data_IF_997112016341
#
_entry.id   IF_997112016341
#
_cell.length_a   1.000
_cell.length_b   1.000
_cell.length_c   1.000
_cell.angle_alpha   90.00
_cell.angle_beta   90.00
_cell.angle_gamma   90.00
#
_symmetry.space_group_name_H-M   'P 1'
#
loop_
_entity.id
_entity.type
_entity.pdbx_description
1 polymer ?
#
# COMPACT_ATOMS: atom_id res chain seq x y z
N UNK A 1 -33.42 -32.50 14.08
CA UNK A 1 -31.54 -32.49 14.17
C UNK A 1 -31.26 -30.97 13.90
N UNK A 2 -31.40 -30.64 14.63
CA UNK A 2 -31.14 -28.45 14.79
C UNK A 2 -29.96 -28.53 15.23
N UNK A 3 -28.92 -27.92 13.60
CA UNK A 3 -27.84 -27.28 14.04
C UNK A 3 -27.87 -25.61 14.79
N UNK A 4 -27.18 -26.09 16.05
CA UNK A 4 -27.00 -25.21 16.77
C UNK A 4 -26.69 -23.53 16.13
N UNK A 5 -27.47 -22.52 16.53
CA UNK A 5 -27.31 -21.09 15.80
C UNK A 5 -25.92 -20.53 15.74
N UNK A 6 -25.54 -19.89 14.98
CA UNK A 6 -24.45 -19.12 14.90
C UNK A 6 -23.54 -18.18 16.15
N UNK A 7 -22.20 -18.88 15.90
CA UNK A 7 -21.48 -18.24 16.76
C UNK A 7 -21.24 -16.90 16.97
N UNK A 8 -21.22 -16.07 17.24
CA UNK A 8 -21.36 -14.41 17.05
C UNK A 8 -20.10 -14.09 16.52
N UNK A 9 -19.78 -13.73 15.53
CA UNK A 9 -18.79 -13.63 15.29
C UNK A 9 -18.65 -11.91 16.37
N UNK A 10 -17.38 -12.14 17.06
CA UNK A 10 -17.16 -11.49 17.92
C UNK A 10 -16.55 -9.84 17.24
N UNK A 11 -16.64 -8.78 17.61
CA UNK A 11 -16.10 -7.78 16.68
C UNK A 11 -14.81 -8.31 17.38
N UNK A 12 -13.92 -8.22 15.60
CA UNK A 12 -12.79 -8.29 15.82
C UNK A 12 -11.95 -7.64 16.33
N UNK A 13 -11.36 -8.58 17.69
CA UNK A 13 -10.12 -8.20 18.34
C UNK A 13 -8.75 -7.80 17.62
N UNK A 14 -8.96 -5.68 18.20
CA UNK A 14 -7.63 -5.42 17.49
C UNK A 14 -6.88 -4.68 19.03
N UNK A 15 -5.51 -5.52 18.89
CA UNK A 15 -4.78 -4.43 19.81
C UNK A 15 -3.95 -2.65 19.09
N UNK A 16 -4.19 -2.05 20.02
CA UNK A 16 -2.82 -0.72 19.70
C UNK A 16 -1.88 -1.53 19.32
N UNK A 17 -1.05 0.37 18.44
CA UNK A 17 0.30 0.03 18.25
C UNK A 17 1.20 -0.08 19.56
N UNK A 18 2.08 -0.54 19.79
CA UNK A 18 3.03 -1.49 21.15
C UNK A 18 2.34 -2.09 22.23
N UNK A 19 1.01 -2.62 21.41
CA UNK A 19 0.37 -3.90 22.13
C UNK A 19 0.77 -5.32 21.38
N UNK A 20 0.79 -6.47 21.99
CA UNK A 20 0.45 -7.32 21.11
C UNK A 20 -1.24 -8.73 21.89
N UNK A 21 -1.84 -9.59 21.15
CA UNK A 21 -2.88 -10.25 22.05
C UNK A 21 -2.44 -11.49 22.78
N UNK A 22 -2.42 -11.31 24.50
CA UNK A 22 -2.29 -12.56 25.06
C UNK A 22 -3.52 -13.47 24.72
N UNK A 23 -3.01 -15.02 24.09
CA UNK A 23 -4.52 -15.47 23.57
C UNK A 23 -4.64 -16.14 24.78
N UNK A 24 -3.99 -16.49 26.05
CA UNK A 24 -4.06 -17.01 27.43
C UNK A 24 -5.71 -15.94 27.99
N UNK A 25 -5.22 -14.61 28.04
CA UNK A 25 -6.43 -14.13 28.92
C UNK A 25 -7.33 -13.65 28.02
N UNK A 26 -6.69 -13.36 26.46
CA UNK A 26 -7.55 -12.67 25.70
C UNK A 26 -7.69 -11.16 25.52
N UNK A 27 -6.63 -10.72 26.41
CA UNK A 27 -6.16 -9.29 26.37
C UNK A 27 -4.92 -8.57 25.51
N UNK A 28 -4.95 -6.82 25.65
CA UNK A 28 -3.95 -6.45 25.04
C UNK A 28 -3.05 -6.62 26.05
N UNK A 29 -2.04 -6.97 25.89
CA UNK A 29 -0.64 -6.27 26.65
C UNK A 29 0.63 -5.25 26.21
N UNK A 30 1.27 -4.53 26.64
CA UNK A 30 2.39 -3.73 26.14
C UNK A 30 3.51 -4.62 25.50
N UNK A 31 4.27 -4.75 24.19
CA UNK A 31 5.36 -5.35 23.92
C UNK A 31 6.58 -4.94 25.35
N UNK A 32 7.39 -6.61 24.25
CA UNK A 32 8.88 -5.99 25.46
C UNK A 32 9.72 -5.39 25.15
N UNK A 33 10.67 -4.55 26.06
CA UNK A 33 11.21 -3.69 25.75
C UNK A 33 12.57 -4.34 24.14
N UNK A 34 12.87 -3.36 23.39
CA UNK A 34 13.39 -4.16 21.97
C UNK A 34 12.58 -4.46 21.23
N UNK A 35 11.06 -4.98 21.68
CA UNK A 35 9.70 -5.16 20.36
C UNK A 35 8.89 -3.83 19.91
N UNK A 36 8.26 -3.67 18.55
CA UNK A 36 7.72 -3.19 18.67
C UNK A 36 6.09 -3.79 17.74
N UNK A 37 5.09 -3.18 17.73
CA UNK A 37 3.90 -3.93 16.90
C UNK A 37 3.32 -2.94 16.48
N UNK A 38 2.73 -2.70 14.80
CA UNK A 38 2.16 -1.98 13.98
C UNK A 38 0.37 -2.24 15.09
N UNK A 39 -0.01 -2.87 15.71
CA UNK A 39 -1.25 -3.16 15.99
C UNK A 39 -2.27 -3.61 15.10
N UNK A 40 -3.01 -3.22 14.24
CA UNK A 40 -3.94 -3.24 12.69
C UNK A 40 -2.89 -2.34 11.64
N UNK A 41 -2.28 -1.87 11.70
CA UNK A 41 -0.85 -1.54 10.48
C UNK A 41 -0.14 -2.07 9.49
N UNK A 42 -0.33 -2.13 8.81
CA UNK A 42 0.75 -2.26 7.72
C UNK A 42 1.70 -1.05 7.64
N UNK A 43 3.00 -1.96 7.28
CA UNK A 43 4.30 -1.05 7.43
C UNK A 43 4.84 -2.35 5.98
N UNK A 44 5.65 -1.44 4.89
CA UNK A 44 6.23 -1.96 3.87
C UNK A 44 7.63 -1.51 3.80
N UNK A 45 8.99 -2.20 4.13
CA UNK A 45 10.75 -1.69 4.33
C UNK A 45 11.67 -2.16 3.57
N UNK A 46 10.87 -3.55 2.82
CA UNK A 46 10.99 -4.67 2.07
C UNK A 46 11.07 -4.11 0.98
N UNK A 47 11.79 -3.58 0.15
CA UNK A 47 11.53 -3.65 -1.25
C UNK A 47 12.21 -4.67 -2.42
N UNK A 48 12.63 -6.14 -2.18
CA UNK A 48 13.34 -6.75 -3.15
C UNK A 48 12.03 -7.37 -4.19
N UNK A 49 10.62 -7.61 -3.49
CA UNK A 49 9.90 -7.50 -5.05
C UNK A 49 8.86 -6.67 -4.53
N UNK A 50 7.66 -6.47 -5.31
CA UNK A 50 6.31 -5.70 -5.12
C UNK A 50 5.51 -6.29 -4.38
N UNK A 51 5.46 -6.10 -2.70
CA UNK A 51 4.48 -6.58 -2.18
C UNK A 51 3.26 -6.93 -2.35
N UNK A 52 2.60 -8.11 -1.86
CA UNK A 52 1.49 -8.50 -2.74
C UNK A 52 0.43 -7.35 -1.95
N UNK A 53 -0.89 -6.95 -3.10
CA UNK A 53 -1.89 -6.10 -2.83
C UNK A 53 -1.67 -4.89 -3.69
N UNK A 54 0.36 -4.32 -4.00
CA UNK A 54 0.43 -3.55 -5.28
C UNK A 54 0.02 -3.73 -6.71
N UNK A 55 -0.47 -2.79 -7.16
CA UNK A 55 -1.05 -2.48 -8.54
C UNK A 55 -0.12 -2.01 -9.58
N UNK A 56 0.51 -2.03 -10.69
CA UNK A 56 1.42 -0.80 -11.26
C UNK A 56 0.69 -0.91 -12.85
N UNK A 57 0.62 0.18 -13.06
CA UNK A 57 -0.28 0.57 -14.23
C UNK A 57 0.61 1.85 -14.94
N UNK A 58 0.33 2.16 -16.31
CA UNK A 58 1.07 2.31 -17.22
C UNK A 58 0.00 3.31 -18.34
N UNK A 59 0.03 4.36 -18.51
CA UNK A 59 -0.78 5.20 -19.47
C UNK A 59 0.10 6.09 -20.30
N UNK A 60 -0.05 6.28 -21.40
CA UNK A 60 0.30 7.46 -22.12
C UNK A 60 -0.39 8.95 -21.94
N UNK A 61 0.93 9.60 -21.59
CA UNK A 61 -0.26 11.29 -21.37
C UNK A 61 -0.72 11.65 -22.70
N UNK A 62 -2.46 11.44 -22.43
CA UNK A 62 -3.19 11.55 -23.68
C UNK A 62 -2.97 13.43 -22.96
N UNK A 63 -2.39 14.10 -23.94
CA UNK A 63 -2.88 15.37 -24.31
C UNK A 63 -3.26 15.43 -25.62
N UNK A 64 -4.41 15.78 -24.94
CA UNK A 64 -6.16 16.60 -26.41
C UNK A 64 -6.06 16.01 -27.73
N UNK A 65 -6.94 15.67 -27.96
CA UNK A 65 -7.63 15.27 -29.64
C UNK A 65 -7.27 15.80 -30.45
N UNK A 66 -5.72 15.44 -31.13
CA UNK A 66 -5.19 15.89 -32.36
C UNK A 66 -3.93 14.89 -32.65
N UNK A 67 -4.04 13.85 -33.56
CA UNK A 67 -4.22 13.30 -35.24
C UNK A 67 -2.14 13.79 -34.71
N UNK A 68 -1.94 12.04 -34.63
CA UNK A 68 -0.45 12.01 -34.77
C UNK A 68 -0.01 10.23 -34.20
N UNK A 69 0.81 10.22 -35.33
CA UNK A 69 0.75 8.38 -35.34
C UNK A 69 2.11 7.79 -34.54
N UNK A 70 2.09 8.22 -33.53
CA UNK A 70 3.18 7.60 -32.10
C UNK A 70 2.64 7.22 -31.35
N UNK A 71 2.06 6.37 -30.85
CA UNK A 71 1.44 5.66 -29.78
C UNK A 71 2.92 4.61 -29.40
N UNK A 72 3.70 5.93 -28.24
CA UNK A 72 4.44 5.28 -27.84
C UNK A 72 3.82 4.29 -26.89
N UNK A 73 4.65 2.87 -27.00
CA UNK A 73 3.67 1.68 -26.41
C UNK A 73 4.55 2.04 -24.80
N UNK A 74 3.38 2.49 -24.13
CA UNK A 74 4.13 2.68 -22.20
C UNK A 74 3.82 1.18 -21.53
N UNK A 75 3.44 0.16 -22.38
CA UNK A 75 3.44 -1.10 -21.59
C UNK A 75 4.58 -1.72 -20.78
N UNK A 76 6.07 -0.94 -21.29
CA UNK A 76 6.94 -1.37 -20.67
C UNK A 76 7.02 -0.15 -19.30
N UNK A 77 6.81 0.66 -19.17
CA UNK A 77 6.40 1.61 -17.88
C UNK A 77 6.17 1.14 -16.69
N UNK A 78 6.75 0.73 -15.48
CA UNK A 78 6.51 0.11 -14.34
C UNK A 78 7.44 0.71 -13.40
N UNK A 79 6.50 0.18 -12.31
CA UNK A 79 7.29 0.81 -10.65
C UNK A 79 8.14 -0.67 -10.66
N UNK A 80 9.74 -0.22 -10.64
CA UNK A 80 10.73 -1.06 -9.99
C UNK A 80 10.91 -1.53 -8.56
N UNK A 81 11.13 -2.38 -7.92
CA UNK A 81 11.53 -2.08 -6.78
C UNK A 81 13.86 -2.35 -6.65
N UNK A 82 14.21 -1.67 -5.89
CA UNK A 82 15.72 -1.20 -6.08
C UNK A 82 16.17 -1.72 -4.32
N UNK A 83 15.25 -2.62 -3.89
CA UNK A 83 16.22 -3.16 -2.49
C UNK A 83 15.44 -2.27 -1.68
N UNK A 84 15.96 -1.33 -0.99
CA UNK A 84 15.22 -0.19 -0.16
C UNK A 84 13.78 0.97 -0.82
N UNK A 85 13.76 0.92 -1.38
CA UNK A 85 12.92 1.65 -2.65
C UNK A 85 12.05 1.23 -3.54
N UNK A 86 11.29 1.62 -4.22
CA UNK A 86 10.48 1.35 -5.55
C UNK A 86 10.68 2.76 -5.77
N UNK A 87 10.95 2.53 -7.67
CA UNK A 87 10.76 3.80 -8.53
C UNK A 87 10.47 3.69 -9.59
N UNK A 88 9.45 4.62 -10.27
CA UNK A 88 9.36 5.06 -11.39
C UNK A 88 10.40 4.83 -12.66
N UNK A 89 9.93 4.29 -14.01
CA UNK A 89 10.67 5.27 -15.25
C UNK A 89 10.28 6.45 -14.88
N UNK A 90 11.61 6.99 -16.21
CA UNK A 90 11.72 8.32 -16.05
C UNK A 90 11.49 8.53 -17.55
N UNK A 91 10.44 7.43 -18.03
CA UNK A 91 10.07 8.30 -19.96
C UNK A 91 9.03 9.30 -19.37
N UNK A 92 8.46 9.58 -20.80
CA UNK A 92 7.15 10.44 -20.90
C UNK A 92 5.82 9.91 -21.09
N UNK A 93 5.84 8.41 -20.23
CA UNK A 93 4.68 7.56 -19.44
C UNK A 93 4.24 8.30 -18.43
N UNK A 94 3.31 7.80 -17.53
CA UNK A 94 2.68 8.09 -16.18
C UNK A 94 2.24 6.47 -15.65
N UNK A 95 3.39 6.36 -15.07
CA UNK A 95 3.07 5.27 -14.14
C UNK A 95 2.64 5.48 -12.84
N UNK A 96 1.47 4.26 -12.58
CA UNK A 96 0.75 4.41 -11.23
C UNK A 96 0.68 3.78 -10.22
N UNK A 97 0.91 3.74 -8.85
CA UNK A 97 1.11 2.84 -8.11
C UNK A 97 0.08 2.65 -7.62
N UNK A 98 -0.69 1.78 -7.04
CA UNK A 98 -2.04 1.54 -6.39
C UNK A 98 -1.54 0.21 -5.09
N UNK A 99 -2.03 0.56 -4.09
CA UNK A 99 -2.28 0.21 -2.81
C UNK A 99 -3.26 -0.03 -2.61
N UNK A 100 -4.71 -0.74 -2.29
CA UNK A 100 -6.14 -1.31 -1.56
C UNK A 100 -5.80 -1.40 -0.58
N UNK A 101 -6.67 -0.69 0.67
CA UNK A 101 -6.64 -1.04 2.04
C UNK A 101 -8.25 -1.47 2.33
N UNK A 102 -8.35 -2.24 2.96
CA UNK A 102 -9.44 -1.99 3.98
C UNK A 102 -9.52 -1.46 5.37
N UNK A 103 -9.83 -0.54 5.79
CA UNK A 103 -9.72 0.08 7.41
C UNK A 103 -10.61 -0.19 8.04
N UNK A 104 -10.27 -1.00 8.79
CA UNK A 104 -10.86 -1.57 10.68
C UNK A 104 -11.22 -0.65 10.77
N UNK A 105 -10.49 0.82 10.91
CA UNK A 105 -10.39 1.51 11.82
C UNK A 105 -10.15 2.95 10.89
N UNK A 106 -9.93 4.29 11.16
CA UNK A 106 -9.57 5.42 10.85
C UNK A 106 -8.33 5.35 11.15
N UNK A 107 -7.33 5.90 10.22
CA UNK A 107 -5.61 5.76 10.40
C UNK A 107 -5.28 6.91 9.53
N UNK A 108 -3.88 6.46 9.20
CA UNK A 108 -3.50 7.60 8.33
C UNK A 108 -2.29 6.59 7.60
N UNK A 109 -2.10 7.13 5.96
CA UNK A 109 -0.99 6.89 5.46
C UNK A 109 0.04 7.69 5.44
N UNK A 110 1.72 6.96 5.46
CA UNK A 110 2.36 7.78 5.59
C UNK A 110 3.61 7.24 4.43
N UNK A 111 4.31 8.16 3.91
CA UNK A 111 5.32 7.39 2.82
C UNK A 111 6.21 8.41 2.48
N UNK A 112 7.55 8.21 2.69
CA UNK A 112 8.81 8.66 2.27
C UNK A 112 8.85 8.31 0.61
N UNK A 113 9.35 9.96 0.13
CA UNK A 113 9.64 10.01 -1.26
C UNK A 113 10.78 10.97 -1.60
N UNK A 114 11.53 10.76 -2.93
CA UNK A 114 12.78 11.29 -2.97
C UNK A 114 12.72 11.66 -4.73
N UNK A 115 12.57 13.02 -4.76
CA UNK A 115 12.61 13.22 -6.37
C UNK A 115 14.39 14.00 -6.84
N UNK A 116 15.29 13.39 -7.69
CA UNK A 116 15.80 13.40 -8.64
C UNK A 116 16.21 14.82 -9.56
N UNK A 117 14.88 15.34 -9.66
CA UNK A 117 14.92 16.61 -10.48
C UNK A 117 13.34 16.98 -10.53
N UNK A 118 13.15 18.15 -10.39
CA UNK A 118 12.13 19.23 -10.52
C UNK A 118 11.10 19.04 -11.45
N UNK A 119 11.62 18.73 -12.90
CA UNK A 119 11.07 18.66 -13.86
C UNK A 119 9.58 17.47 -13.44
N UNK A 120 10.26 16.58 -12.48
CA UNK A 120 9.26 15.14 -12.40
C UNK A 120 8.11 15.30 -11.47
N UNK A 121 6.82 15.11 -12.14
CA UNK A 121 5.89 15.38 -11.19
C UNK A 121 5.34 13.81 -10.59
N UNK A 122 4.72 14.17 -9.35
CA UNK A 122 4.10 13.31 -8.49
C UNK A 122 2.93 13.77 -7.80
N UNK A 123 2.13 12.73 -7.84
CA UNK A 123 0.68 13.04 -7.24
C UNK A 123 0.27 11.94 -6.75
N UNK A 124 -0.33 11.93 -5.37
CA UNK A 124 -0.79 10.62 -4.34
C UNK A 124 -2.56 11.01 -4.45
N UNK A 125 -3.06 10.22 -4.61
CA UNK A 125 -4.47 9.95 -4.53
C UNK A 125 -5.38 9.29 -3.74
N UNK A 126 -5.61 9.81 -2.69
CA UNK A 126 -6.27 9.02 -1.49
C UNK A 126 -8.20 8.57 -1.73
N UNK A 127 -8.41 7.87 -2.07
CA UNK A 127 -9.71 7.36 -2.67
C UNK A 127 -10.15 6.77 -1.41
N UNK A 128 -11.32 6.89 -0.36
CA UNK A 128 -12.23 6.40 0.77
C UNK A 128 -13.56 5.50 0.48
#
# INVERSE_FOLDING_TARGET
MTLPLSLPCFPAFSCNAGEFLDMKDQSCKPCAEGRYSLGTGIRFDEWDELPHGFASLSANLEVDDSISESTENCTSSKWVPRGDYIASNTDECTATLMYAVNLKQSGTVNFEYYYPDSSIIFEFFVSS
#
